data_IF_605857048707
#
_entry.id   IF_605857048707
#
_cell.length_a   1.000
_cell.length_b   1.000
_cell.length_c   1.000
_cell.angle_alpha   90.00
_cell.angle_beta   90.00
_cell.angle_gamma   90.00
#
_symmetry.space_group_name_H-M   'P 1'
#
loop_
_entity.id
_entity.type
_entity.pdbx_description
1 polymer ?
#
# COMPACT_ATOMS: atom_id res chain seq x y z
N UNK A 1 -25.80 -45.83 21.21
CA UNK A 1 -24.80 -45.91 19.69
C UNK A 1 -24.49 -43.93 20.26
N UNK A 2 -23.68 -42.97 20.26
CA UNK A 2 -22.81 -41.95 20.03
C UNK A 2 -23.14 -41.57 18.80
N UNK A 3 -24.07 -41.02 17.70
CA UNK A 3 -23.28 -40.65 17.08
C UNK A 3 -22.12 -39.24 16.92
N UNK A 4 -21.28 -39.79 16.80
CA UNK A 4 -19.76 -38.71 16.72
C UNK A 4 -20.59 -37.55 15.40
N UNK A 5 -20.46 -36.57 15.94
CA UNK A 5 -20.78 -35.25 15.25
C UNK A 5 -19.29 -35.21 14.34
N UNK A 6 -18.84 -35.41 13.22
CA UNK A 6 -18.15 -35.44 12.34
C UNK A 6 -17.78 -33.69 11.96
N UNK A 7 -17.50 -33.03 12.91
CA UNK A 7 -17.34 -31.53 12.71
C UNK A 7 -16.55 -30.77 11.32
N UNK A 8 -17.35 -30.92 10.35
CA UNK A 8 -16.83 -30.51 9.19
C UNK A 8 -15.66 -28.94 9.59
N UNK A 9 -14.65 -29.70 8.47
CA UNK A 9 -13.21 -29.02 8.57
C UNK A 9 -13.48 -27.95 7.26
N UNK A 10 -14.32 -26.54 7.96
CA UNK A 10 -13.64 -25.41 7.04
C UNK A 10 -12.42 -25.44 6.23
N UNK A 11 -12.54 -24.92 5.04
CA UNK A 11 -11.21 -24.20 4.86
C UNK A 11 -10.39 -22.92 5.68
N UNK A 12 -11.40 -22.17 6.35
CA UNK A 12 -11.13 -21.02 7.13
C UNK A 12 -10.77 -21.97 8.45
N UNK A 13 -11.09 -23.16 8.77
CA UNK A 13 -10.14 -23.68 10.08
C UNK A 13 -8.84 -24.23 9.57
N UNK A 14 -8.40 -24.41 8.43
CA UNK A 14 -7.34 -24.57 8.07
C UNK A 14 -6.00 -23.01 8.10
N UNK A 15 -6.71 -22.55 8.45
CA UNK A 15 -5.83 -20.66 7.88
C UNK A 15 -5.72 -20.96 9.91
N UNK A 16 -4.25 -20.33 10.19
CA UNK A 16 -3.44 -20.25 11.54
C UNK A 16 -4.94 -18.92 12.29
N UNK A 17 -5.69 -19.01 13.47
CA UNK A 17 -6.04 -18.26 13.88
C UNK A 17 -5.40 -16.77 13.92
N UNK A 18 -4.07 -16.93 14.49
CA UNK A 18 -3.15 -15.59 14.04
C UNK A 18 -2.51 -15.13 13.23
N UNK A 19 -2.50 -15.51 12.21
CA UNK A 19 -2.64 -14.72 11.10
C UNK A 19 -3.67 -14.46 10.33
N UNK A 20 -5.07 -14.67 11.17
CA UNK A 20 -6.45 -13.98 11.02
C UNK A 20 -6.45 -13.13 11.58
N UNK A 21 -6.17 -13.03 13.24
CA UNK A 21 -6.32 -11.63 14.14
C UNK A 21 -5.05 -10.55 13.56
N UNK A 22 -4.13 -10.94 13.11
CA UNK A 22 -2.67 -10.34 12.51
C UNK A 22 -3.86 -9.41 11.06
N UNK A 23 -4.33 -9.75 10.31
CA UNK A 23 -4.82 -9.28 9.39
C UNK A 23 -6.06 -8.25 9.68
N UNK A 24 -7.00 -8.85 10.55
CA UNK A 24 -8.07 -7.87 11.36
C UNK A 24 -7.21 -6.63 12.04
N UNK A 25 -6.35 -6.69 12.41
CA UNK A 25 -5.60 -5.91 13.61
C UNK A 25 -4.89 -4.63 12.38
N UNK A 26 -4.58 -4.96 11.79
CA UNK A 26 -3.85 -3.92 10.07
C UNK A 26 -4.79 -3.74 9.45
N UNK A 27 -6.45 -3.88 9.38
CA UNK A 27 -7.80 -3.58 8.73
C UNK A 27 -7.88 -2.66 9.99
N UNK A 28 -8.44 -2.97 10.54
CA UNK A 28 -8.81 -2.00 11.95
C UNK A 28 -7.66 -0.67 12.56
N UNK A 29 -6.48 -0.92 12.34
CA UNK A 29 -5.44 0.12 12.61
C UNK A 29 -5.59 0.80 11.28
N UNK A 30 -5.81 0.21 10.09
CA UNK A 30 -5.86 0.98 8.90
C UNK A 30 -4.44 1.21 8.33
N UNK A 31 -3.49 0.93 8.75
CA UNK A 31 -2.32 0.58 8.56
C UNK A 31 -1.46 -0.50 7.60
N UNK A 32 -0.76 -0.46 7.29
CA UNK A 32 -0.11 -1.23 6.53
C UNK A 32 1.47 -1.70 6.68
N UNK A 33 1.57 -3.19 7.15
CA UNK A 33 2.53 -3.03 7.52
C UNK A 33 4.23 -2.88 6.76
N UNK A 34 5.02 -2.32 7.43
CA UNK A 34 6.29 -1.50 6.79
C UNK A 34 7.18 -2.70 5.95
N UNK A 35 6.70 -3.60 6.21
CA UNK A 35 7.60 -4.73 5.46
C UNK A 35 6.78 -5.27 4.09
N UNK A 36 5.79 -4.98 3.89
CA UNK A 36 4.79 -5.05 3.28
C UNK A 36 5.03 -3.93 2.10
N UNK A 37 5.31 -2.97 2.21
CA UNK A 37 5.35 -1.83 1.71
C UNK A 37 6.69 -1.48 0.51
N UNK A 38 6.70 -1.56 -0.33
CA UNK A 38 7.73 -0.93 -1.38
C UNK A 38 7.67 0.30 -2.28
N UNK A 39 8.65 0.78 -2.51
CA UNK A 39 8.99 2.03 -3.45
C UNK A 39 9.18 1.90 -4.44
N UNK A 40 8.74 2.47 -5.59
CA UNK A 40 9.24 2.64 -7.05
C UNK A 40 9.31 4.46 -6.91
N UNK A 41 10.41 4.15 -8.15
CA UNK A 41 9.91 5.82 -9.37
C UNK A 41 8.49 5.92 -9.35
N UNK A 42 7.83 7.13 -9.63
CA UNK A 42 6.92 7.89 -9.83
C UNK A 42 7.23 8.59 -10.88
N UNK A 43 6.02 9.63 -11.55
CA UNK A 43 6.27 10.61 -12.39
C UNK A 43 7.13 11.98 -11.68
N UNK A 44 8.02 12.83 -12.44
CA UNK A 44 8.57 14.14 -12.11
C UNK A 44 9.30 13.59 -10.99
N UNK A 45 10.34 12.75 -10.71
CA UNK A 45 11.27 12.27 -9.70
C UNK A 45 10.20 11.96 -8.18
N UNK A 46 8.92 11.67 -8.13
CA UNK A 46 8.39 11.35 -6.83
C UNK A 46 8.78 9.94 -6.68
N UNK A 47 8.80 9.45 -5.03
CA UNK A 47 8.92 8.30 -4.46
C UNK A 47 7.30 7.79 -4.57
N UNK A 48 6.90 6.88 -5.25
CA UNK A 48 5.59 6.12 -4.86
C UNK A 48 5.67 4.76 -3.96
N UNK A 49 4.81 4.62 -3.11
CA UNK A 49 4.65 3.77 -2.01
C UNK A 49 3.46 2.63 -2.82
N UNK A 50 4.09 1.60 -2.43
CA UNK A 50 2.74 0.31 -3.31
C UNK A 50 2.84 -0.79 -2.81
N UNK A 51 1.80 -1.26 -2.16
CA UNK A 51 2.32 -2.83 -2.03
C UNK A 51 1.35 -3.78 -3.01
N UNK A 52 2.34 -5.24 -2.90
CA UNK A 52 2.05 -6.11 -4.07
C UNK A 52 0.19 -6.52 -4.03
N UNK A 53 0.14 -6.97 -5.40
CA UNK A 53 -1.37 -7.74 -5.45
C UNK A 53 -1.29 -8.78 -4.65
N UNK A 54 -0.83 -10.18 -4.66
CA UNK A 54 -0.47 -10.87 -3.60
C UNK A 54 -0.42 -10.39 -2.20
N UNK A 55 -0.13 -9.64 -1.70
CA UNK A 55 -0.45 -9.48 -0.36
C UNK A 55 -1.80 -9.25 -0.37
N UNK A 56 -2.41 -7.94 -0.31
CA UNK A 56 -3.88 -7.60 -0.82
C UNK A 56 -4.63 -8.78 -0.99
N UNK A 57 -4.58 -9.38 -1.72
CA UNK A 57 -5.57 -10.73 -1.70
C UNK A 57 -5.19 -12.09 -1.04
N UNK A 58 -3.94 -12.10 -0.08
CA UNK A 58 -3.86 -12.66 0.67
C UNK A 58 -4.58 -12.48 2.22
N UNK A 59 -4.40 -10.89 2.61
CA UNK A 59 -5.44 -10.24 3.52
C UNK A 59 -6.65 -10.48 3.37
N UNK A 60 -7.63 -10.49 2.03
CA UNK A 60 -8.35 -10.44 1.61
C UNK A 60 -9.44 -11.59 1.86
N UNK A 61 -8.24 -12.83 1.53
CA UNK A 61 -8.77 -14.12 1.59
C UNK A 61 -8.59 -14.42 3.34
N UNK A 62 -7.63 -13.91 4.02
CA UNK A 62 -7.56 -14.03 5.36
C UNK A 62 -8.86 -13.84 6.46
N UNK A 63 -9.46 -12.27 5.92
CA UNK A 63 -10.59 -11.81 6.68
C UNK A 63 -12.07 -12.45 5.72
N UNK A 64 -12.11 -12.91 5.16
CA UNK A 64 -13.23 -13.65 4.73
C UNK A 64 -13.56 -15.18 4.24
N UNK A 65 -12.21 -15.65 4.42
CA UNK A 65 -12.30 -17.56 4.31
C UNK A 65 -12.28 -17.36 3.12
N UNK A 66 -11.50 -16.83 2.13
CA UNK A 66 -11.60 -17.28 0.76
C UNK A 66 -13.14 -16.75 0.10
N UNK A 67 -13.93 -16.54 1.12
CA UNK A 67 -15.46 -15.78 0.33
C UNK A 67 -15.13 -14.88 -0.31
N UNK A 68 -14.45 -14.62 -1.45
CA UNK A 68 -14.20 -13.33 -2.17
C UNK A 68 -13.61 -14.08 -3.90
N UNK A 69 -14.43 -13.00 -4.74
CA UNK A 69 -13.88 -13.11 -6.21
C UNK A 69 -13.56 -11.82 -6.90
N UNK A 70 -12.82 -11.90 -7.67
CA UNK A 70 -12.82 -10.91 -8.82
C UNK A 70 -13.21 -11.03 -10.21
N UNK A 71 -13.49 -10.21 -10.82
CA UNK A 71 -13.73 -10.81 -12.21
C UNK A 71 -13.42 -9.18 -13.45
N UNK A 72 -13.24 -9.53 -14.27
CA UNK A 72 -12.89 -7.87 -15.28
C UNK A 72 -14.00 -7.86 -16.16
N UNK A 73 -14.96 -6.69 -15.98
CA UNK A 73 -15.98 -6.24 -16.47
C UNK A 73 -15.70 -5.40 -17.77
N UNK A 74 -14.81 -4.78 -18.04
CA UNK A 74 -14.44 -3.92 -19.48
C UNK A 74 -13.06 -4.40 -19.33
N UNK A 75 -12.60 -4.43 -20.60
CA UNK A 75 -11.01 -3.95 -21.17
C UNK A 75 -10.97 -2.90 -22.33
N UNK A 76 -10.60 -1.54 -22.20
CA UNK A 76 -9.83 -0.78 -22.97
C UNK A 76 -8.94 -0.55 -23.64
N UNK A 77 -8.44 -0.25 -24.74
CA UNK A 77 -7.15 0.19 -25.34
C UNK A 77 -7.17 1.18 -25.81
N UNK A 78 -6.53 2.37 -25.70
CA UNK A 78 -6.77 3.71 -25.93
C UNK A 78 -4.99 4.18 -26.28
N UNK A 79 -5.34 4.99 -27.48
CA UNK A 79 -6.57 4.92 -28.58
C UNK A 79 -6.82 3.41 -29.06
N UNK A 80 -7.77 3.29 -29.58
CA UNK A 80 -7.91 1.79 -30.17
C UNK A 80 -7.28 1.53 -31.53
N UNK A 81 -6.80 2.40 -32.39
CA UNK A 81 -5.82 2.44 -33.47
C UNK A 81 -3.88 2.15 -33.04
N UNK A 82 -3.97 2.58 -32.63
CA UNK A 82 -2.69 2.05 -31.85
C UNK A 82 -2.48 2.68 -30.31
N UNK A 83 -2.81 1.61 -29.96
CA UNK A 83 -3.08 1.44 -28.46
C UNK A 83 -1.68 1.82 -27.52
N UNK A 84 -1.66 3.26 -26.69
CA UNK A 84 -0.49 3.78 -25.86
C UNK A 84 -0.29 3.12 -24.42
N UNK A 85 -1.79 3.29 -24.28
CA UNK A 85 -2.46 2.96 -22.65
C UNK A 85 -3.57 1.85 -22.89
N UNK A 86 -3.59 0.35 -22.16
CA UNK A 86 -4.31 -0.39 -21.08
C UNK A 86 -5.20 -0.46 -19.93
N UNK A 87 -6.42 -0.21 -19.94
CA UNK A 87 -7.31 -0.21 -19.35
C UNK A 87 -8.41 -1.09 -18.67
N UNK A 88 -8.41 -1.75 -17.92
CA UNK A 88 -9.36 -2.90 -17.33
C UNK A 88 -10.16 -2.41 -16.02
N UNK A 89 -11.38 -2.61 -16.15
CA UNK A 89 -12.76 -2.40 -15.07
C UNK A 89 -12.80 -3.41 -14.19
N UNK A 90 -12.14 -3.75 -13.38
CA UNK A 90 -12.50 -4.58 -12.27
C UNK A 90 -13.43 -4.64 -11.87
N UNK A 91 -13.85 -5.81 -11.07
CA UNK A 91 -14.95 -5.96 -9.90
C UNK A 91 -14.31 -6.89 -9.01
N UNK A 92 -14.61 -6.29 -7.75
CA UNK A 92 -14.02 -7.36 -6.57
C UNK A 92 -15.48 -7.86 -5.66
N UNK A 93 -15.69 -8.83 -5.34
CA UNK A 93 -17.11 -8.86 -4.70
C UNK A 93 -16.37 -9.71 -3.37
N UNK A 94 -17.03 -9.61 -1.86
CA UNK A 94 -16.83 -10.51 -1.09
C UNK A 94 -18.12 -10.89 -0.81
N UNK A 95 -18.43 -11.70 0.35
CA UNK A 95 -19.48 -12.26 1.33
C UNK A 95 -19.03 -12.83 2.40
N UNK A 96 -19.95 -11.82 3.49
CA UNK A 96 -20.52 -12.32 4.81
C UNK A 96 -20.25 -13.58 5.03
N UNK A 97 -19.93 -13.81 6.99
CA UNK A 97 -20.39 -15.07 7.44
C UNK A 97 -22.45 -15.16 7.15
N UNK A 98 -23.04 -14.52 6.66
CA UNK A 98 -24.43 -14.30 6.60
C UNK A 98 -25.33 -14.69 4.92
N UNK A 99 -23.85 -14.99 4.14
CA UNK A 99 -23.71 -14.87 2.58
C UNK A 99 -24.10 -13.22 1.67
N UNK A 100 -24.50 -12.44 2.43
CA UNK A 100 -24.45 -10.73 1.90
C UNK A 100 -23.76 -10.59 1.38
N UNK A 101 -23.85 -10.26 -0.24
CA UNK A 101 -22.83 -9.45 -1.13
C UNK A 101 -22.19 -8.04 -0.78
N UNK A 102 -20.82 -8.15 -0.89
CA UNK A 102 -20.67 -6.42 -1.19
C UNK A 102 -19.39 -6.23 -2.56
N UNK A 103 -19.55 -5.49 -3.33
CA UNK A 103 -18.77 -5.30 -4.23
C UNK A 103 -18.32 -3.64 -4.57
N UNK A 104 -17.32 -3.55 -5.03
CA UNK A 104 -16.69 -2.26 -5.46
C UNK A 104 -16.27 -2.71 -7.37
N UNK A 105 -16.29 -1.78 -7.67
CA UNK A 105 -15.58 -1.64 -8.96
C UNK A 105 -14.70 -0.73 -9.45
N UNK A 106 -13.73 -0.30 -9.76
CA UNK A 106 -12.49 0.25 -9.85
C UNK A 106 -11.65 0.21 -11.27
N UNK A 107 -11.40 1.26 -11.93
CA UNK A 107 -10.35 1.06 -12.91
C UNK A 107 -9.04 0.96 -13.02
N UNK A 108 -8.20 0.03 -13.49
CA UNK A 108 -6.63 -0.19 -13.21
C UNK A 108 -6.13 -0.06 -14.42
N UNK A 109 -5.37 0.95 -14.50
CA UNK A 109 -4.64 1.36 -16.00
C UNK A 109 -3.12 0.60 -16.21
N UNK A 110 -2.67 1.26 -17.67
CA UNK A 110 -1.18 0.63 -17.62
C UNK A 110 -0.83 1.05 -19.00
N UNK A 111 0.30 2.04 -18.89
CA UNK A 111 0.84 2.03 -20.45
C UNK A 111 1.87 0.94 -21.07
N UNK A 112 1.20 1.24 -22.21
CA UNK A 112 2.03 -0.33 -22.88
C UNK A 112 3.19 0.26 -23.14
N UNK A 113 4.05 -0.63 -22.75
CA UNK A 113 5.41 -1.14 -22.89
C UNK A 113 5.51 -1.46 -24.37
N UNK A 114 6.76 0.04 -24.64
CA UNK A 114 7.49 -0.15 -26.32
C UNK A 114 8.83 -0.66 -26.26
N UNK A 115 8.97 -1.21 -27.55
CA UNK A 115 10.52 -0.87 -27.71
C UNK A 115 10.93 0.26 -27.51
N UNK A 116 12.08 0.60 -27.27
CA UNK A 116 13.21 1.74 -26.91
C UNK A 116 13.57 1.96 -28.64
N UNK A 117 14.61 0.82 -28.82
CA UNK A 117 14.99 0.63 -30.52
C UNK A 117 15.02 -0.38 -31.17
N UNK A 118 14.89 -0.51 -32.54
CA UNK A 118 14.95 -1.42 -33.49
C UNK A 118 15.02 -2.91 -32.62
N UNK A 119 14.06 -4.02 -33.07
CA UNK A 119 15.17 -5.23 -32.53
C UNK A 119 14.98 -6.33 -33.87
N UNK A 120 16.02 -5.85 -34.97
CA UNK A 120 16.31 -6.44 -36.24
C UNK A 120 15.71 -8.38 -36.14
N UNK A 121 16.62 -8.82 -34.92
CA UNK A 121 16.16 -10.44 -34.63
C UNK A 121 14.85 -10.79 -34.97
N UNK A 122 14.03 -10.00 -34.13
CA UNK A 122 12.71 -9.91 -33.88
C UNK A 122 11.81 -9.42 -35.19
N UNK A 123 12.05 -8.69 -36.05
CA UNK A 123 11.16 -8.00 -36.88
C UNK A 123 10.26 -7.19 -36.74
N UNK A 124 10.99 -6.54 -35.12
CA UNK A 124 10.24 -5.33 -34.14
C UNK A 124 10.90 -3.81 -34.46
N UNK A 125 9.98 -3.14 -34.75
CA UNK A 125 11.07 -1.42 -34.38
C UNK A 125 10.64 -0.50 -33.30
N UNK A 126 11.20 0.48 -33.12
CA UNK A 126 11.42 0.91 -31.76
C UNK A 126 9.66 1.79 -32.02
N UNK A 127 9.26 1.70 -31.02
CA UNK A 127 7.41 2.11 -31.05
C UNK A 127 6.80 1.04 -30.80
N UNK A 128 7.14 -0.54 -31.22
CA UNK A 128 6.15 -1.66 -31.29
C UNK A 128 5.77 -2.32 -29.72
N UNK A 129 4.91 -2.48 -29.25
CA UNK A 129 4.46 -3.01 -28.54
C UNK A 129 5.13 -4.60 -27.71
N UNK A 130 6.16 -4.56 -26.41
CA UNK A 130 6.96 -5.63 -26.26
C UNK A 130 5.88 -6.34 -25.65
N UNK A 131 4.72 -6.08 -24.65
CA UNK A 131 4.00 -7.62 -24.52
C UNK A 131 3.06 -7.32 -23.89
N UNK A 132 1.88 -6.74 -24.61
CA UNK A 132 0.56 -6.04 -24.25
C UNK A 132 -0.64 -6.91 -23.68
N UNK A 133 -0.51 -8.43 -22.99
CA UNK A 133 -0.63 -8.86 -22.46
C UNK A 133 -0.08 -9.01 -20.91
N UNK A 134 1.38 -8.80 -20.76
CA UNK A 134 1.69 -8.49 -19.19
C UNK A 134 1.33 -7.26 -19.32
N UNK A 135 1.14 -6.02 -19.71
CA UNK A 135 0.78 -4.70 -19.61
C UNK A 135 -0.71 -4.55 -19.32
N UNK A 136 -1.73 -5.75 -20.07
CA UNK A 136 -3.07 -5.72 -19.30
C UNK A 136 -3.36 -6.61 -17.99
N UNK A 137 -2.27 -7.81 -17.89
CA UNK A 137 -1.67 -8.47 -16.62
C UNK A 137 -1.64 -7.49 -15.38
N UNK A 138 -0.74 -6.06 -15.68
CA UNK A 138 -0.96 -4.80 -14.93
C UNK A 138 -1.92 -4.11 -14.56
N UNK A 139 -2.58 -3.38 -15.22
CA UNK A 139 -3.83 -3.22 -15.42
C UNK A 139 -4.61 -3.74 -14.86
N UNK A 140 -5.20 -5.21 -14.92
CA UNK A 140 -6.15 -5.88 -13.45
C UNK A 140 -5.24 -6.20 -12.63
N UNK A 141 -3.88 -6.01 -12.08
CA UNK A 141 -3.99 -6.45 -11.22
C UNK A 141 -3.71 -5.01 -9.91
N UNK A 142 -3.82 -3.61 -10.72
CA UNK A 142 -4.03 -2.32 -10.32
C UNK A 142 -5.30 -2.14 -10.07
N UNK A 143 -6.34 -2.53 -10.94
CA UNK A 143 -7.71 -2.41 -10.98
C UNK A 143 -8.00 -3.47 -9.51
N UNK A 144 -7.84 -4.50 -9.44
CA UNK A 144 -7.81 -5.72 -7.99
C UNK A 144 -7.40 -4.82 -6.68
N UNK A 145 -6.35 -4.16 -6.83
CA UNK A 145 -5.87 -3.08 -5.93
C UNK A 145 -6.56 -1.94 -5.39
N UNK A 146 -7.06 -1.17 -6.26
CA UNK A 146 -8.42 -0.25 -6.02
C UNK A 146 -9.03 -0.66 -5.40
N UNK A 147 -9.49 -1.78 -5.97
CA UNK A 147 -11.13 -2.41 -5.31
C UNK A 147 -10.83 -2.86 -3.69
N UNK A 148 -9.70 -3.76 -4.15
CA UNK A 148 -9.56 -4.24 -2.23
C UNK A 148 -9.29 -2.36 -1.51
N UNK A 149 -8.35 -1.43 -1.82
CA UNK A 149 -9.09 -0.55 -0.89
C UNK A 149 -9.92 -0.01 -0.43
N UNK A 150 -10.66 -0.08 -1.09
CA UNK A 150 -12.21 0.27 -0.64
C UNK A 150 -12.63 -0.49 0.45
N UNK A 151 -12.09 -1.92 0.85
CA UNK A 151 -12.47 -2.61 1.99
C UNK A 151 -11.53 -2.83 3.04
N UNK A 152 -10.31 -1.21 2.99
CA UNK A 152 -9.98 -1.14 3.81
C UNK A 152 -8.40 -1.51 3.77
N UNK A 153 -8.36 -2.45 2.54
CA UNK A 153 -6.88 -3.25 2.94
C UNK A 153 -5.82 -2.15 2.06
N UNK A 154 -5.12 -1.71 2.89
CA UNK A 154 -3.76 -1.07 2.12
C UNK A 154 -4.32 0.24 1.79
N UNK A 155 -5.57 1.06 2.83
CA UNK A 155 -6.14 1.52 2.17
C UNK A 155 -5.13 3.16 2.84
N UNK A 156 -4.58 3.40 3.46
CA UNK A 156 -3.73 4.21 3.18
C UNK A 156 -2.41 3.92 2.78
N UNK A 157 -2.19 3.34 1.68
CA UNK A 157 -1.28 3.66 0.31
C UNK A 157 -2.34 4.05 -0.77
N UNK A 158 -3.56 2.98 -1.17
CA UNK A 158 -4.21 3.37 -2.00
C UNK A 158 -5.48 3.90 -2.39
N UNK A 159 -6.01 4.37 -0.83
CA UNK A 159 -7.51 5.21 -0.40
C UNK A 159 -7.18 6.70 -0.94
N UNK A 160 -6.37 7.57 -1.03
CA UNK A 160 -6.49 8.61 -1.34
C UNK A 160 -7.15 9.71 -0.08
N UNK A 161 -7.13 11.04 -0.04
CA UNK A 161 -7.80 12.15 1.16
C UNK A 161 -8.88 11.15 1.40
N UNK A 162 -9.94 10.64 0.53
CA UNK A 162 -11.10 10.55 1.03
C UNK A 162 -11.38 9.16 1.94
N UNK A 163 -10.72 9.00 2.35
CA UNK A 163 -10.95 7.86 3.80
C UNK A 163 -10.45 8.57 4.61
N UNK A 164 -10.02 9.52 5.21
CA UNK A 164 -9.58 10.17 6.28
C UNK A 164 -10.76 10.43 7.17
N UNK A 165 -11.76 9.91 6.50
CA UNK A 165 -13.65 10.59 7.02
C UNK A 165 -13.54 9.11 8.03
N UNK A 166 -13.08 8.08 7.98
CA UNK A 166 -13.40 6.75 9.03
C UNK A 166 -11.89 6.74 9.80
N UNK A 167 -11.40 7.43 10.30
CA UNK A 167 -10.18 7.66 11.19
C UNK A 167 -11.13 8.23 12.57
N UNK A 168 -11.43 7.40 13.23
CA UNK A 168 -12.03 7.22 14.69
C UNK A 168 -11.45 8.24 15.13
N UNK A 169 -12.30 9.51 15.99
CA UNK A 169 -11.68 10.65 16.81
C UNK A 169 -10.85 10.61 18.12
N UNK A 170 -10.07 8.96 17.93
CA UNK A 170 -9.79 8.50 19.34
C UNK A 170 -8.54 9.76 19.47
N UNK A 171 -8.89 10.43 20.70
CA UNK A 171 -8.02 11.57 21.13
C UNK A 171 -6.63 11.23 21.15
N UNK A 172 -5.19 11.13 19.92
CA UNK A 172 -3.93 11.51 19.70
C UNK A 172 -3.44 11.66 18.79
N UNK A 173 -3.83 12.40 17.54
CA UNK A 173 -3.32 12.28 16.49
C UNK A 173 -3.52 14.25 16.01
N UNK A 174 -2.65 14.98 16.97
CA UNK A 174 -2.36 15.94 16.32
C UNK A 174 -2.16 16.30 15.02
N UNK A 175 -2.49 16.17 13.93
CA UNK A 175 -1.76 16.61 12.74
C UNK A 175 -0.75 15.99 12.07
N UNK A 176 -1.32 15.20 11.65
CA UNK A 176 -1.16 14.54 9.87
C UNK A 176 -2.01 14.95 8.69
N UNK A 177 -1.21 16.01 8.09
CA UNK A 177 -1.69 16.24 7.03
C UNK A 177 -1.57 14.31 5.96
N UNK A 178 -2.04 13.68 5.45
CA UNK A 178 -2.25 12.37 5.01
C UNK A 178 -1.33 12.53 3.50
N UNK A 179 -0.37 12.53 4.10
CA UNK A 179 1.04 12.16 3.07
C UNK A 179 2.08 11.19 3.89
N UNK A 180 1.83 10.37 4.03
CA UNK A 180 3.50 9.32 4.74
C UNK A 180 4.27 9.53 3.23
N UNK A 181 4.50 10.48 3.00
CA UNK A 181 5.71 10.95 2.35
C UNK A 181 6.64 9.71 3.13
N UNK A 182 7.51 8.81 2.94
CA UNK A 182 8.16 8.29 2.82
C UNK A 182 9.60 9.00 2.66
N UNK A 183 9.64 9.63 3.95
CA UNK A 183 11.00 10.55 4.27
C UNK A 183 12.27 9.48 3.69
N UNK A 184 12.69 9.67 2.71
CA UNK A 184 13.81 9.04 2.34
C UNK A 184 15.10 10.03 1.77
N UNK A 185 15.71 10.40 3.13
CA UNK A 185 17.31 11.07 2.85
C UNK A 185 16.90 12.32 3.21
N UNK A 186 17.05 13.33 2.08
CA UNK A 186 17.61 14.85 2.50
C UNK A 186 16.10 15.47 2.80
N UNK A 187 15.11 15.18 2.96
CA UNK A 187 13.74 15.64 3.01
C UNK A 187 13.23 15.19 4.61
N UNK A 188 13.70 14.00 5.29
CA UNK A 188 13.41 13.19 6.64
C UNK A 188 14.39 14.32 7.45
N UNK A 189 15.91 14.34 6.75
CA UNK A 189 16.82 15.46 7.35
C UNK A 189 16.21 16.47 7.42
N UNK A 190 15.41 17.34 6.34
CA UNK A 190 15.26 18.66 6.35
C UNK A 190 14.14 19.12 7.42
N UNK A 191 13.30 18.10 7.88
CA UNK A 191 12.10 18.05 8.52
C UNK A 191 12.13 17.92 9.64
N UNK A 192 13.55 17.32 10.05
CA UNK A 192 14.14 17.05 11.29
C UNK A 192 14.66 18.16 11.83
N UNK A 193 15.37 18.60 10.92
CA UNK A 193 16.16 19.74 11.51
C UNK A 193 15.18 20.86 11.80
N UNK A 194 14.32 20.78 11.07
CA UNK A 194 13.00 21.86 11.25
C UNK A 194 12.38 21.96 12.25
N UNK A 195 12.61 20.78 12.80
CA UNK A 195 11.96 20.48 14.30
C UNK A 195 12.70 20.68 15.34
N UNK A 196 14.04 20.32 15.26
CA UNK A 196 14.91 20.75 16.63
C UNK A 196 15.11 21.95 16.64
N UNK A 197 14.97 22.68 15.45
CA UNK A 197 14.93 24.64 15.14
C UNK A 197 13.91 25.39 16.06
N UNK A 198 12.66 24.51 15.75
CA UNK A 198 11.41 24.68 16.85
C UNK A 198 11.22 24.65 17.99
N UNK A 199 11.96 23.90 18.36
CA UNK A 199 12.02 23.13 19.92
C UNK A 199 12.98 24.13 21.13
N UNK A 200 14.13 24.69 20.26
CA UNK A 200 15.04 25.56 20.89
C UNK A 200 16.02 24.99 21.00
N UNK A 201 15.75 23.45 21.15
CA UNK A 201 17.10 22.90 21.77
C UNK A 201 18.43 22.85 21.04
N UNK A 202 19.53 22.59 21.76
CA UNK A 202 21.19 22.85 20.99
C UNK A 202 21.04 21.08 20.01
N UNK A 203 21.78 21.55 18.66
CA UNK A 203 22.17 20.21 18.24
C UNK A 203 23.37 19.70 18.99
N UNK A 204 23.93 19.63 20.03
CA UNK A 204 24.96 19.05 20.61
C UNK A 204 24.18 18.16 21.62
N UNK A 205 23.21 18.47 22.09
CA UNK A 205 22.30 17.62 23.26
C UNK A 205 21.50 17.18 22.68
N UNK A 206 21.19 17.07 21.79
CA UNK A 206 20.45 16.06 20.52
C UNK A 206 21.24 15.07 20.14
N UNK A 207 22.42 15.39 19.62
CA UNK A 207 23.42 14.75 19.18
C UNK A 207 23.51 13.63 20.39
N UNK A 208 23.76 13.87 21.68
CA UNK A 208 23.95 13.06 23.04
C UNK A 208 22.64 12.41 23.36
N UNK A 209 21.68 12.72 22.99
CA UNK A 209 20.49 11.72 22.84
C UNK A 209 20.08 10.42 22.46
N UNK A 210 20.63 10.93 20.76
CA UNK A 210 21.10 9.88 19.63
C UNK A 210 22.20 9.20 19.83
N UNK A 211 23.03 9.40 20.61
CA UNK A 211 24.21 9.06 20.66
C UNK A 211 25.38 8.89 19.20
N UNK A 212 24.72 9.93 17.97
CA UNK A 212 25.45 10.40 17.57
C UNK A 212 26.65 11.85 17.19
N UNK A 213 27.43 11.54 16.43
CA UNK A 213 28.38 13.03 16.69
C UNK A 213 28.06 14.14 15.79
N UNK A 214 27.06 13.67 14.45
CA UNK A 214 26.74 14.69 13.41
C UNK A 214 25.80 13.86 12.51
N UNK A 215 24.81 15.10 11.93
CA UNK A 215 23.70 14.61 11.26
C UNK A 215 23.79 13.81 10.40
N UNK A 216 24.96 13.03 9.52
CA UNK A 216 25.23 12.33 8.67
C UNK A 216 25.46 10.67 9.30
N UNK A 217 25.54 10.27 10.48
CA UNK A 217 25.27 9.33 11.24
C UNK A 217 23.82 8.90 11.77
N UNK A 218 22.72 9.66 11.18
CA UNK A 218 21.67 9.14 11.57
C UNK A 218 21.04 8.51 10.95
N UNK A 219 21.31 7.30 10.45
CA UNK A 219 20.60 6.20 9.32
C UNK A 219 18.77 6.41 9.61
N UNK A 220 18.52 7.02 10.64
CA UNK A 220 16.75 6.76 10.41
C UNK A 220 16.21 7.88 11.51
N UNK A 221 16.06 8.77 10.65
CA UNK A 221 15.23 10.34 11.01
C UNK A 221 14.05 9.73 11.70
N UNK A 222 13.10 9.12 11.25
CA UNK A 222 11.89 8.85 12.09
C UNK A 222 12.18 8.17 13.63
N UNK A 223 12.93 7.38 13.75
CA UNK A 223 13.32 6.96 15.04
C UNK A 223 14.64 8.11 15.97
N UNK A 224 14.97 8.76 15.37
CA UNK A 224 15.92 9.94 15.85
C UNK A 224 14.24 10.88 16.25
N UNK A 225 13.75 11.52 15.60
CA UNK A 225 12.75 12.44 15.54
C UNK A 225 11.61 11.92 17.10
N UNK A 226 11.12 10.48 16.75
CA UNK A 226 10.75 9.88 18.26
C UNK A 226 11.42 10.02 19.19
N UNK A 227 12.90 9.80 19.54
CA UNK A 227 13.79 9.75 20.90
C UNK A 227 14.22 10.65 20.97
N UNK A 228 13.96 12.59 20.53
CA UNK A 228 14.27 13.25 20.50
C UNK A 228 12.90 13.74 21.07
N UNK A 229 11.76 13.48 20.63
CA UNK A 229 10.37 13.89 21.21
C UNK A 229 10.30 13.47 22.21
N UNK A 230 10.47 12.19 22.59
CA UNK A 230 9.91 12.04 24.03
C UNK A 230 11.35 12.49 25.11
N UNK A 231 12.05 12.72 24.56
CA UNK A 231 13.55 13.39 25.28
C UNK A 231 12.61 14.58 25.85
N UNK A 232 12.15 15.39 25.28
CA UNK A 232 11.75 16.74 25.16
C UNK A 232 10.47 16.60 25.87
N UNK A 233 9.67 16.01 25.92
CA UNK A 233 9.09 15.34 26.49
C UNK A 233 8.48 15.65 28.39
N UNK A 234 10.34 14.52 28.35
CA UNK A 234 10.45 14.18 30.02
C UNK A 234 11.35 15.58 30.36
N UNK A 235 11.66 16.50 29.82
CA UNK A 235 12.19 17.55 30.68
C UNK A 235 10.91 18.51 30.82
N UNK A 236 9.92 18.70 30.29
CA UNK A 236 9.02 19.69 30.66
C UNK A 236 8.19 19.32 31.88
#
# INVERSE_FOLDING_TARGET
MAVKETKEVTIFDAIPIKERQEALQNLIKGRTPLKDVKQREGRGNTTLNYVNTYYMTRQISLLTGWRWTSECIEERFYPEDKPREVGAKMKVTIWDTQGREYSHTSWGQKDISKWAKDNIAKGLKAGDPIAIFDDLKAAYSDGIKKCLSYFGIASDIYGGKELEFFADDSEDSEGSPGATVGFAGDEAKTAFSKYIAKTGKLWSDVFKVLEVKNLSEIDDYKIAYKLVKAWIEEED
#
